data_IF_044884982620
#
_entry.id   IF_044884982620
#
_cell.length_a   1.000
_cell.length_b   1.000
_cell.length_c   1.000
_cell.angle_alpha   90.00
_cell.angle_beta   90.00
_cell.angle_gamma   90.00
#
_symmetry.space_group_name_H-M   'P 1'
#
loop_
_entity.id
_entity.type
_entity.pdbx_description
1 polymer ?
#
# COMPACT_ATOMS: atom_id res chain seq x y z
N UNK A 1 -30.21 57.11 4.08
CA UNK A 1 -31.10 56.47 5.16
C UNK A 1 -32.06 55.92 4.10
N UNK A 2 -32.08 54.21 3.72
CA UNK A 2 -33.31 54.44 3.00
C UNK A 2 -32.55 51.87 2.50
N UNK A 3 -32.66 51.36 3.95
CA UNK A 3 -32.53 50.14 3.77
C UNK A 3 -33.78 49.48 3.42
N UNK A 4 -34.35 48.99 2.38
CA UNK A 4 -34.89 47.84 2.26
C UNK A 4 -34.72 47.36 0.89
N UNK A 5 -34.82 46.26 1.09
CA UNK A 5 -34.30 44.99 -0.25
C UNK A 5 -34.93 43.57 0.77
N UNK A 6 -35.76 42.78 -0.24
CA UNK A 6 -36.60 41.88 0.22
C UNK A 6 -36.02 40.38 0.97
N UNK A 7 -36.58 39.77 1.09
CA UNK A 7 -36.48 38.30 2.10
C UNK A 7 -35.61 37.18 1.49
N UNK A 8 -34.22 36.71 1.67
CA UNK A 8 -34.13 35.75 0.85
C UNK A 8 -34.86 34.31 1.30
N UNK A 9 -35.17 33.96 0.24
CA UNK A 9 -35.89 32.72 0.39
C UNK A 9 -35.27 31.48 1.07
N UNK A 10 -36.05 31.17 2.02
CA UNK A 10 -35.65 29.72 2.93
C UNK A 10 -35.87 28.82 2.02
N UNK A 11 -35.19 27.85 0.90
CA UNK A 11 -35.38 26.84 0.40
C UNK A 11 -34.46 25.68 1.27
N UNK A 12 -35.00 24.78 2.00
CA UNK A 12 -34.37 23.78 2.45
C UNK A 12 -34.41 22.61 1.06
N UNK A 13 -33.30 21.71 1.08
CA UNK A 13 -32.37 21.33 0.18
C UNK A 13 -31.37 20.28 0.35
N UNK A 14 -31.64 19.58 1.11
CA UNK A 14 -31.16 17.91 1.64
C UNK A 14 -29.74 18.25 2.25
N UNK A 15 -29.85 17.93 3.37
CA UNK A 15 -29.00 17.34 4.58
C UNK A 15 -28.24 15.88 3.53
N UNK A 16 -27.39 16.22 2.79
CA UNK A 16 -26.10 14.99 3.18
C UNK A 16 -26.18 14.60 4.54
N UNK A 17 -26.46 13.99 5.41
CA UNK A 17 -26.47 13.30 6.37
C UNK A 17 -25.39 12.39 6.15
N UNK A 18 -23.48 12.82 6.50
CA UNK A 18 -22.72 11.81 6.32
C UNK A 18 -23.01 10.62 7.22
N UNK A 19 -23.98 10.27 6.91
CA UNK A 19 -24.22 8.89 7.32
C UNK A 19 -23.59 7.96 6.32
N UNK A 20 -22.42 7.84 6.22
CA UNK A 20 -21.11 7.05 5.10
C UNK A 20 -21.76 5.76 5.88
N UNK A 21 -22.02 4.83 5.73
CA UNK A 21 -22.67 3.38 6.24
C UNK A 21 -20.80 2.82 6.33
N UNK A 22 -19.63 3.45 6.85
CA UNK A 22 -18.74 2.74 5.98
C UNK A 22 -18.28 2.22 7.30
N UNK A 23 -18.52 0.62 7.30
CA UNK A 23 -17.40 -0.04 7.82
C UNK A 23 -16.13 -0.10 7.19
N UNK A 24 -15.48 0.80 6.72
CA UNK A 24 -13.91 1.08 6.78
C UNK A 24 -13.19 0.53 7.16
N UNK A 25 -12.98 -0.81 7.17
CA UNK A 25 -11.82 -1.96 7.76
C UNK A 25 -10.57 -1.04 7.40
N UNK A 26 -10.21 0.02 8.87
CA UNK A 26 -8.77 0.37 8.06
C UNK A 26 -7.86 -0.84 8.74
N UNK A 27 -7.05 -1.64 7.17
CA UNK A 27 -6.46 -2.12 7.16
C UNK A 27 -4.91 -1.87 7.54
N UNK A 28 -4.38 -0.69 7.63
CA UNK A 28 -3.66 -0.68 8.07
C UNK A 28 -3.11 -0.52 9.68
N UNK A 29 -4.17 0.03 10.98
CA UNK A 29 -4.58 -0.22 11.61
C UNK A 29 -4.75 -1.66 12.21
N UNK A 30 -5.38 -2.50 11.32
CA UNK A 30 -5.67 -3.63 12.04
C UNK A 30 -3.90 -4.57 11.85
N UNK A 31 -3.52 -4.30 10.76
CA UNK A 31 -1.62 -4.88 10.45
C UNK A 31 -1.16 -4.57 11.90
N UNK A 32 -0.93 -3.11 12.05
CA UNK A 32 -0.34 -2.63 13.18
C UNK A 32 -0.37 -3.44 14.31
N UNK A 33 -1.92 -3.26 14.77
CA UNK A 33 -2.15 -4.02 15.90
C UNK A 33 -1.89 -5.41 16.32
N UNK A 34 -2.26 -6.30 14.72
CA UNK A 34 -1.84 -7.72 14.77
C UNK A 34 -0.33 -7.42 15.16
N UNK A 35 0.71 -7.51 14.09
CA UNK A 35 2.40 -7.02 14.45
C UNK A 35 2.44 -6.80 15.64
N UNK A 36 2.25 -5.63 16.57
CA UNK A 36 2.64 -5.26 17.79
C UNK A 36 2.11 -6.22 18.36
N UNK A 37 0.77 -6.77 18.52
CA UNK A 37 0.24 -8.14 19.56
C UNK A 37 0.95 -9.87 19.67
N UNK A 38 2.17 -9.55 18.86
CA UNK A 38 2.70 -11.13 18.24
C UNK A 38 1.25 -11.80 17.78
N UNK A 39 0.70 -11.43 16.88
CA UNK A 39 -0.22 -12.39 16.42
C UNK A 39 -0.26 -12.17 14.94
N UNK A 40 1.09 -12.28 14.21
CA UNK A 40 1.28 -12.40 12.94
C UNK A 40 0.74 -13.33 12.34
N UNK A 41 0.49 -14.67 13.06
CA UNK A 41 -0.05 -15.96 12.26
C UNK A 41 -1.28 -15.17 11.92
N UNK A 42 -2.49 -14.18 12.42
CA UNK A 42 -3.82 -14.04 12.02
C UNK A 42 -3.79 -13.36 10.80
N UNK A 43 -2.68 -12.72 10.25
CA UNK A 43 -2.88 -12.01 9.19
C UNK A 43 -1.54 -12.28 8.18
N UNK A 44 -0.70 -13.38 7.97
CA UNK A 44 0.33 -13.87 7.48
C UNK A 44 -0.57 -14.90 6.45
N UNK A 45 -0.42 -15.36 5.07
CA UNK A 45 -0.90 -16.48 4.03
C UNK A 45 -0.60 -17.96 5.04
N UNK A 46 -1.84 -18.70 5.11
CA UNK A 46 -1.52 -20.07 5.89
C UNK A 46 -0.23 -20.76 5.17
N UNK A 47 -0.40 -20.26 3.22
CA UNK A 47 0.47 -21.05 2.86
C UNK A 47 2.03 -20.98 2.53
N UNK A 48 2.19 -19.97 3.21
CA UNK A 48 3.55 -19.49 3.47
C UNK A 48 3.78 -20.39 4.99
N UNK A 49 4.02 -21.02 5.01
CA UNK A 49 3.83 -22.15 6.37
C UNK A 49 4.98 -21.28 7.56
N UNK A 50 4.24 -20.20 7.60
CA UNK A 50 4.59 -19.41 8.93
C UNK A 50 5.00 -20.28 10.57
N UNK A 51 4.17 -21.40 10.44
CA UNK A 51 4.82 -22.30 11.57
C UNK A 51 5.36 -23.61 11.36
N UNK A 52 5.76 -23.61 9.56
CA UNK A 52 6.71 -24.83 9.38
C UNK A 52 7.97 -25.29 9.52
N UNK A 53 8.37 -23.86 9.59
CA UNK A 53 10.08 -24.13 9.50
C UNK A 53 10.65 -22.62 10.46
N UNK A 54 11.58 -22.56 11.73
CA UNK A 54 11.57 -21.47 12.63
C UNK A 54 12.48 -20.31 11.70
N UNK A 55 13.42 -20.75 10.36
CA UNK A 55 13.70 -19.75 9.69
C UNK A 55 12.82 -19.42 9.05
N UNK A 56 11.81 -19.74 8.45
CA UNK A 56 10.81 -19.38 7.62
C UNK A 56 9.82 -18.19 8.91
N UNK A 57 9.58 -18.55 9.91
CA UNK A 57 8.77 -17.79 10.77
C UNK A 57 9.68 -16.68 11.25
N UNK A 58 10.89 -16.44 11.78
CA UNK A 58 11.82 -15.60 11.69
C UNK A 58 11.99 -14.40 10.58
N UNK A 59 11.86 -15.09 8.86
CA UNK A 59 12.08 -13.64 7.99
C UNK A 59 10.89 -13.67 7.97
N UNK A 60 9.54 -14.01 8.33
CA UNK A 60 7.79 -13.47 8.16
C UNK A 60 8.37 -12.84 9.23
N UNK A 61 8.50 -12.79 10.31
CA UNK A 61 8.30 -11.24 11.59
C UNK A 61 9.11 -10.89 11.14
N UNK A 62 10.25 -10.83 10.82
CA UNK A 62 11.06 -9.49 10.37
C UNK A 62 10.71 -8.71 8.68
N UNK A 63 9.73 -9.59 8.25
CA UNK A 63 8.98 -8.57 7.49
C UNK A 63 7.95 -7.91 7.93
N UNK A 64 7.56 -8.58 8.54
CA UNK A 64 6.09 -7.66 9.73
C UNK A 64 6.71 -7.37 10.20
N UNK A 65 7.55 -6.92 11.24
CA UNK A 65 7.90 -5.09 11.29
C UNK A 65 8.68 -4.39 11.13
N UNK A 66 9.37 -4.69 9.28
CA UNK A 66 9.63 -3.93 8.55
C UNK A 66 7.97 -3.57 7.96
N UNK A 67 6.95 -4.00 7.66
CA UNK A 67 6.06 -3.82 7.72
C UNK A 67 5.07 -3.04 8.38
N UNK A 68 5.26 -2.79 9.64
CA UNK A 68 5.00 -2.27 10.86
C UNK A 68 5.77 -0.65 10.71
N UNK A 69 6.65 -0.84 10.39
CA UNK A 69 7.63 0.73 10.30
C UNK A 69 7.13 1.05 8.93
N UNK A 70 6.66 0.54 8.02
CA UNK A 70 6.35 1.31 7.10
C UNK A 70 4.79 1.74 7.18
N UNK A 71 3.92 0.97 7.71
CA UNK A 71 2.56 1.86 8.17
C UNK A 71 2.35 3.18 9.16
N UNK A 72 3.63 2.97 9.82
CA UNK A 72 3.21 3.99 11.08
C UNK A 72 3.14 5.02 10.62
N UNK A 73 2.18 5.83 11.32
CA UNK A 73 1.64 7.41 10.57
C UNK A 73 2.51 8.07 11.20
N UNK A 74 3.52 7.88 12.03
CA UNK A 74 4.70 9.00 12.27
C UNK A 74 5.94 8.70 11.46
N UNK A 75 5.87 9.89 10.39
CA UNK A 75 7.25 10.02 8.92
C UNK A 75 8.29 9.51 9.85
N UNK A 76 8.95 9.76 10.63
CA UNK A 76 10.10 9.73 11.23
C UNK A 76 10.80 8.13 11.92
N UNK A 77 9.23 7.21 11.43
CA UNK A 77 9.68 5.86 12.00
C UNK A 77 9.43 5.30 10.60
N UNK A 78 8.97 5.85 9.74
CA UNK A 78 8.89 5.14 8.29
C UNK A 78 10.25 5.47 7.66
N UNK A 79 10.39 3.92 7.22
CA UNK A 79 11.31 3.79 6.12
C UNK A 79 11.94 4.50 4.76
N UNK A 80 12.89 4.98 4.21
CA UNK A 80 12.80 5.42 2.81
C UNK A 80 12.78 4.07 2.23
N UNK A 81 12.59 4.09 0.78
CA UNK A 81 12.20 3.21 -0.27
C UNK A 81 13.73 2.50 -0.20
N UNK A 82 14.55 3.47 -0.31
CA UNK A 82 16.25 2.79 -0.09
C UNK A 82 16.09 1.32 0.79
N UNK A 83 15.95 2.41 2.26
CA UNK A 83 16.21 1.42 3.10
C UNK A 83 15.65 0.00 3.15
N UNK A 84 14.26 0.61 2.64
CA UNK A 84 13.08 -0.89 3.02
C UNK A 84 13.44 -2.06 1.63
N UNK A 85 14.27 -1.47 0.77
CA UNK A 85 15.02 -2.54 0.01
C UNK A 85 16.28 -2.94 0.75
N UNK A 86 17.39 -2.54 1.62
CA UNK A 86 18.38 -3.14 2.02
C UNK A 86 18.09 -4.43 2.79
N UNK A 87 16.80 -3.69 3.77
CA UNK A 87 16.20 -4.59 4.51
C UNK A 87 15.73 -6.07 4.32
N UNK A 88 15.06 -5.66 2.96
CA UNK A 88 14.37 -7.03 2.24
C UNK A 88 15.09 -7.90 1.49
N UNK A 89 16.61 -7.32 1.02
CA UNK A 89 17.94 -7.87 1.04
C UNK A 89 18.26 -8.57 2.01
N UNK A 90 18.47 -7.91 2.85
CA UNK A 90 19.35 -8.56 4.08
C UNK A 90 18.64 -9.69 4.87
N UNK A 91 16.94 -9.21 5.11
CA UNK A 91 16.12 -10.63 5.48
C UNK A 91 16.16 -11.90 4.87
N UNK A 92 16.08 -11.96 3.53
CA UNK A 92 16.39 -12.69 2.44
C UNK A 92 17.88 -13.84 2.33
N UNK A 93 18.80 -12.82 2.31
CA UNK A 93 20.03 -13.48 3.06
C UNK A 93 19.99 -14.44 4.24
N UNK A 94 19.09 -14.29 5.23
CA UNK A 94 19.14 -14.97 6.23
C UNK A 94 18.17 -16.35 6.27
N UNK A 95 17.21 -16.53 5.20
CA UNK A 95 17.45 -17.65 4.87
C UNK A 95 17.77 -18.17 3.93
N UNK A 96 19.30 -18.11 3.52
CA UNK A 96 19.81 -18.95 2.77
C UNK A 96 21.22 -19.02 3.47
N UNK A 97 21.41 -20.12 4.66
CA UNK A 97 22.33 -20.01 5.05
C UNK A 97 23.59 -19.56 4.51
N UNK A 98 24.82 -19.23 5.16
CA UNK A 98 25.91 -18.80 4.69
C UNK A 98 27.01 -19.59 4.36
N UNK A 99 26.23 -20.03 3.19
CA UNK A 99 27.68 -20.54 2.16
C UNK A 99 27.42 -20.04 0.66
N UNK A 100 27.16 -18.87 0.71
CA UNK A 100 27.56 -17.97 -0.67
C UNK A 100 27.07 -16.47 -0.45
N UNK A 101 28.45 -16.13 0.15
CA UNK A 101 28.80 -14.43 0.75
C UNK A 101 29.07 -14.61 -1.30
N UNK A 102 28.14 -13.89 -1.93
CA UNK A 102 28.45 -13.50 -3.04
C UNK A 102 28.85 -11.90 -2.84
N UNK A 103 30.46 -11.88 -3.46
CA UNK A 103 31.04 -10.27 -3.13
C UNK A 103 29.85 -9.07 -3.58
N UNK A 104 30.15 -8.16 -2.38
CA UNK A 104 29.72 -7.10 -2.64
C UNK A 104 30.64 -6.36 -3.69
N UNK A 105 29.84 -5.95 -4.71
CA UNK A 105 31.22 -4.82 -5.89
C UNK A 105 30.63 -3.22 -5.78
N UNK A 106 31.17 -2.83 -4.61
CA UNK A 106 31.32 -1.66 -4.86
C UNK A 106 31.88 -1.10 -5.75
N UNK A 107 31.61 0.54 -6.42
CA UNK A 107 31.86 1.09 -7.49
C UNK A 107 32.64 0.55 -8.51
N UNK A 108 31.41 1.30 -9.36
CA UNK A 108 32.25 2.38 -10.59
C UNK A 108 31.06 2.99 -11.14
N UNK A 109 31.32 4.49 -10.81
CA UNK A 109 30.44 5.40 -11.75
C UNK A 109 30.57 5.20 -13.25
N UNK A 110 29.29 4.72 -13.84
CA UNK A 110 29.39 5.07 -14.84
C UNK A 110 27.63 5.51 -16.00
N UNK A 111 27.50 6.90 -15.25
CA UNK A 111 26.80 7.59 -16.45
C UNK A 111 27.15 6.84 -17.90
N UNK A 112 26.04 6.17 -18.25
CA UNK A 112 25.36 6.44 -20.16
C UNK A 112 24.34 5.90 -20.09
N UNK A 113 23.32 7.11 -19.94
CA UNK A 113 21.99 6.87 -20.55
C UNK A 113 20.99 6.42 -20.95
N UNK A 114 20.02 6.62 -20.42
CA UNK A 114 18.36 6.50 -20.57
C UNK A 114 18.38 7.27 -22.03
N UNK A 115 17.34 6.05 -22.93
CA UNK A 115 16.54 6.84 -23.67
C UNK A 115 15.33 5.83 -22.90
N UNK A 116 14.38 6.87 -22.04
CA UNK A 116 12.77 7.37 -22.54
C UNK A 116 11.76 6.41 -21.87
N UNK A 117 11.06 6.73 -21.44
CA UNK A 117 10.00 5.88 -20.92
C UNK A 117 8.89 4.90 -21.92
N UNK A 118 8.38 4.09 -22.06
CA UNK A 118 7.74 3.46 -22.72
C UNK A 118 6.23 4.53 -23.77
N UNK A 119 6.89 4.75 -24.64
CA UNK A 119 5.78 5.51 -25.55
C UNK A 119 4.76 4.94 -25.50
N UNK A 120 3.56 5.88 -25.67
CA UNK A 120 2.52 5.36 -26.11
C UNK A 120 1.28 4.50 -25.86
N UNK A 121 0.45 5.05 -24.53
CA UNK A 121 -1.28 4.46 -24.63
C UNK A 121 -1.79 4.70 -25.56
N UNK A 122 -1.89 3.51 -26.40
CA UNK A 122 -3.04 3.24 -27.39
C UNK A 122 -3.36 1.91 -27.31
N UNK A 123 -3.69 1.41 -26.17
CA UNK A 123 -4.86 0.23 -26.18
C UNK A 123 -6.11 0.66 -26.91
N UNK A 124 -6.37 1.02 -27.77
CA UNK A 124 -7.84 1.11 -28.12
C UNK A 124 -8.88 0.34 -27.41
N UNK A 125 -9.58 0.56 -26.17
CA UNK A 125 -10.60 -0.31 -25.81
C UNK A 125 -11.73 0.00 -26.59
N UNK A 126 -12.14 -0.76 -27.61
CA UNK A 126 -13.08 -0.73 -28.11
C UNK A 126 -14.75 -0.90 -27.21
N UNK A 127 -15.01 0.11 -26.64
CA UNK A 127 -15.92 0.04 -25.62
C UNK A 127 -16.98 -0.51 -26.80
N UNK A 128 -17.65 -1.48 -26.55
CA UNK A 128 -18.89 -1.65 -27.13
C UNK A 128 -19.76 -1.03 -25.83
N UNK A 129 -20.05 0.42 -26.58
CA UNK A 129 -21.68 0.83 -26.22
C UNK A 129 -22.74 0.53 -27.11
N UNK A 130 -23.29 -0.35 -25.90
CA UNK A 130 -24.63 -0.52 -26.48
C UNK A 130 -25.50 -0.17 -25.31
N UNK A 131 -26.43 0.66 -25.41
CA UNK A 131 -27.62 1.38 -25.28
C UNK A 131 -28.53 1.89 -26.06
N UNK A 132 -29.61 2.38 -26.01
CA UNK A 132 -30.76 1.59 -25.31
C UNK A 132 -31.74 1.53 -26.16
N UNK A 133 -33.31 0.61 -26.12
CA UNK A 133 -34.49 0.67 -26.01
C UNK A 133 -35.08 0.82 -27.56
N UNK A 134 -35.87 -0.26 -27.65
CA UNK A 134 -37.41 0.09 -28.08
C UNK A 134 -38.04 -0.79 -27.57
N UNK A 135 -39.51 -0.76 -26.98
CA UNK A 135 -40.40 -1.39 -27.18
C UNK A 135 -41.32 -1.85 -27.78
N UNK A 136 -41.97 -2.72 -27.89
CA UNK A 136 -43.26 -3.07 -28.58
C UNK A 136 -44.30 -4.00 -27.12
#
# INVERSE_FOLDING_TARGET
MALDSPPFTHTNGDSFDGQKNTHEINLSTMAINRIHNQALHEIVDPHLGFNSNDDTRNMITAVGELGFQCLQSAKDMRPSMSEVLIALKDIRKMGMDENNKSVEREDTFLLKNVPSSPDSVMAKFHSVSTTPNASS
#
